data_IF_228362817728
#
_entry.id   IF_228362817728
#
_cell.length_a   1.000
_cell.length_b   1.000
_cell.length_c   1.000
_cell.angle_alpha   90.00
_cell.angle_beta   90.00
_cell.angle_gamma   90.00
#
_symmetry.space_group_name_H-M   'P 1'
#
loop_
_entity.id
_entity.type
_entity.pdbx_description
1 polymer ?
#
# COMPACT_ATOMS: atom_id res chain seq x y z
N UNK A 1 -18.33 -13.92 18.99
CA UNK A 1 -19.02 -12.44 18.64
C UNK A 1 -19.11 -12.56 16.96
N UNK A 2 -20.25 -12.67 15.85
CA UNK A 2 -19.58 -13.04 14.66
C UNK A 2 -19.71 -12.00 14.11
N UNK A 3 -18.91 -11.72 13.66
CA UNK A 3 -18.43 -10.85 12.46
C UNK A 3 -19.26 -10.82 11.31
N UNK A 4 -20.12 -9.83 11.15
CA UNK A 4 -21.27 -9.36 10.14
C UNK A 4 -20.31 -8.93 8.65
N UNK A 5 -20.22 -10.27 8.37
CA UNK A 5 -19.35 -10.51 6.62
C UNK A 5 -19.48 -9.99 5.52
N UNK A 6 -21.45 -9.84 5.77
CA UNK A 6 -21.85 -9.57 4.76
C UNK A 6 -21.60 -8.40 3.66
N UNK A 7 -20.26 -7.58 3.97
CA UNK A 7 -19.58 -6.67 3.07
C UNK A 7 -18.10 -6.70 2.60
N UNK A 8 -17.49 -7.67 3.44
CA UNK A 8 -16.30 -7.95 2.84
C UNK A 8 -15.91 -8.01 1.53
N UNK A 9 -14.62 -7.45 1.25
CA UNK A 9 -14.50 -7.24 0.11
C UNK A 9 -13.61 -8.00 0.01
N UNK A 10 -13.11 -9.44 -0.60
CA UNK A 10 -11.71 -10.65 -0.95
C UNK A 10 -11.21 -10.09 -1.99
N UNK A 11 -10.10 -10.30 -2.40
CA UNK A 11 -8.92 -10.33 -3.37
C UNK A 11 -9.13 -11.66 -4.02
N UNK A 12 -9.50 -11.28 -5.26
CA UNK A 12 -10.14 -12.79 -6.24
C UNK A 12 -8.95 -12.85 -7.15
N UNK A 13 -7.84 -11.89 -7.73
CA UNK A 13 -7.27 -11.77 -8.42
C UNK A 13 -5.89 -10.79 -8.77
N UNK A 14 -5.07 -11.14 -9.38
CA UNK A 14 -3.49 -9.64 -8.86
C UNK A 14 -3.06 -10.07 -10.51
N UNK A 15 -2.97 -8.77 -10.80
CA UNK A 15 -1.69 -9.01 -11.92
C UNK A 15 -0.46 -8.05 -11.79
N UNK A 16 0.57 -8.69 -12.06
CA UNK A 16 1.75 -7.80 -12.24
C UNK A 16 2.28 -7.86 -13.51
N UNK A 17 3.29 -7.09 -14.07
CA UNK A 17 3.75 -6.82 -15.03
C UNK A 17 4.81 -5.63 -15.50
N UNK A 18 6.33 -6.01 -15.04
CA UNK A 18 7.34 -5.74 -15.08
C UNK A 18 7.70 -5.04 -13.26
N UNK A 19 7.09 -5.80 -12.75
CA UNK A 19 6.99 -5.33 -11.46
C UNK A 19 8.30 -5.91 -10.36
N UNK A 20 9.11 -5.30 -10.06
CA UNK A 20 9.73 -5.76 -9.24
C UNK A 20 10.94 -7.52 -9.92
N UNK A 21 11.25 -8.42 -10.11
CA UNK A 21 11.49 -9.26 -10.42
C UNK A 21 10.39 -10.29 -11.49
N UNK A 22 9.49 -9.73 -11.99
CA UNK A 22 8.58 -10.37 -12.90
C UNK A 22 8.22 -9.76 -13.54
N UNK A 23 8.65 -10.32 -14.44
CA UNK A 23 8.12 -9.79 -16.64
C UNK A 23 6.60 -9.58 -16.46
N UNK A 24 5.90 -10.80 -16.54
CA UNK A 24 4.59 -10.54 -16.24
C UNK A 24 3.95 -12.09 -15.36
N UNK A 25 2.95 -11.75 -14.18
CA UNK A 25 2.54 -12.52 -13.16
C UNK A 25 0.95 -12.76 -12.99
N UNK A 26 0.42 -13.62 -13.18
CA UNK A 26 -0.96 -13.50 -12.62
C UNK A 26 -1.40 -14.61 -12.33
N UNK A 27 -2.21 -13.94 -11.37
CA UNK A 27 -2.75 -15.41 -10.11
C UNK A 27 -4.52 -14.95 -9.52
N UNK A 28 -4.71 -15.87 -10.12
CA UNK A 28 -6.28 -15.75 -10.16
C UNK A 28 -7.07 -17.04 -8.94
N UNK A 29 -8.38 -16.94 -8.72
CA UNK A 29 -9.28 -17.83 -7.76
C UNK A 29 -8.33 -17.68 -5.92
N UNK A 30 -8.30 -16.40 -6.07
CA UNK A 30 -7.80 -15.99 -4.71
C UNK A 30 -8.68 -16.45 -3.33
N UNK A 31 -8.27 -17.30 -2.92
CA UNK A 31 -9.64 -17.69 -1.82
C UNK A 31 -9.39 -16.95 -0.45
N UNK A 32 -10.27 -17.55 0.64
CA UNK A 32 -9.86 -17.19 1.90
C UNK A 32 -8.60 -17.40 2.55
N UNK A 33 -8.04 -18.29 2.08
CA UNK A 33 -6.56 -18.69 2.59
C UNK A 33 -5.66 -18.93 1.20
N UNK A 34 -4.55 -18.02 1.18
CA UNK A 34 -3.77 -18.56 -0.18
C UNK A 34 -2.40 -18.16 0.53
N UNK A 35 -1.94 -19.83 -0.14
CA UNK A 35 -0.44 -20.06 0.80
C UNK A 35 0.34 -19.58 -0.73
N UNK A 36 1.33 -19.51 -0.50
CA UNK A 36 2.46 -18.88 -2.16
C UNK A 36 3.96 -20.06 -1.43
N UNK A 37 4.27 -20.78 -2.35
CA UNK A 37 5.35 -21.58 -1.80
C UNK A 37 6.08 -21.39 -2.85
N UNK A 38 7.61 -21.70 -2.53
CA UNK A 38 8.60 -21.58 -3.47
C UNK A 38 9.97 -21.50 -3.19
N UNK A 39 10.90 -21.79 -4.28
CA UNK A 39 12.16 -20.93 -3.58
C UNK A 39 12.56 -19.38 -2.92
N UNK A 40 13.25 -19.70 -2.32
CA UNK A 40 14.00 -18.19 -1.90
C UNK A 40 14.26 -17.28 -2.82
N UNK A 41 14.00 -15.90 -3.18
CA UNK A 41 13.94 -14.87 -4.20
C UNK A 41 12.83 -15.52 -5.44
N UNK A 42 11.86 -16.17 -5.72
CA UNK A 42 11.21 -16.40 -6.61
C UNK A 42 10.43 -15.18 -6.70
N UNK A 43 10.34 -14.29 -5.62
CA UNK A 43 9.03 -13.22 -5.59
C UNK A 43 8.05 -12.79 -4.54
N UNK A 44 7.64 -13.98 -3.81
CA UNK A 44 6.69 -14.09 -3.41
C UNK A 44 6.45 -12.96 -2.45
N UNK A 45 7.43 -12.42 -1.62
CA UNK A 45 7.03 -11.02 -0.42
C UNK A 45 6.51 -10.23 -1.99
N UNK A 46 7.47 -10.26 -3.10
CA UNK A 46 6.69 -9.07 -4.28
C UNK A 46 5.35 -8.84 -4.31
N UNK A 47 4.71 -10.43 -4.61
CA UNK A 47 3.77 -10.50 -4.30
C UNK A 47 2.72 -10.03 -3.53
N UNK A 48 3.24 -9.92 -2.29
CA UNK A 48 2.20 -9.48 -1.09
C UNK A 48 2.45 -8.05 -0.60
N UNK A 49 3.68 -7.39 -1.60
CA UNK A 49 4.05 -5.88 -1.63
C UNK A 49 2.86 -5.19 -2.59
N UNK A 50 2.93 -5.85 -3.85
CA UNK A 50 1.62 -5.52 -4.62
C UNK A 50 0.63 -5.66 -4.01
N UNK A 51 0.19 -6.77 -3.28
CA UNK A 51 -1.09 -7.11 -2.67
C UNK A 51 -1.56 -5.56 -1.80
N UNK A 52 -0.57 -5.02 -0.91
CA UNK A 52 0.03 -3.94 -0.03
C UNK A 52 -0.37 -2.48 -0.75
N UNK A 53 -0.03 -2.52 -2.15
CA UNK A 53 0.15 -1.26 -2.95
C UNK A 53 -1.03 -0.92 -3.20
N UNK A 54 -1.85 -1.81 -3.79
CA UNK A 54 -3.09 -1.71 -4.17
C UNK A 54 -4.12 -1.78 -3.21
N UNK A 55 -3.77 -2.33 -2.10
CA UNK A 55 -4.95 -1.96 -0.80
C UNK A 55 -4.91 -0.87 0.22
N UNK A 56 -3.42 -0.89 0.61
CA UNK A 56 -2.98 -0.07 1.99
C UNK A 56 -2.44 1.52 1.03
N UNK A 57 -2.39 1.62 -0.53
CA UNK A 57 -1.47 2.48 -1.51
C UNK A 57 -0.30 2.56 -0.91
N UNK A 58 0.88 1.80 0.15
CA UNK A 58 1.82 2.13 0.42
C UNK A 58 2.87 0.70 0.35
N UNK A 59 4.07 0.72 0.07
CA UNK A 59 4.89 -0.46 0.24
C UNK A 59 5.92 -0.51 1.87
N UNK A 60 5.87 -1.71 2.34
CA UNK A 60 6.39 -1.94 3.33
C UNK A 60 7.54 -1.90 3.16
N UNK A 61 8.48 -2.00 2.15
CA UNK A 61 9.75 -2.08 1.48
C UNK A 61 10.28 -0.63 0.76
N UNK A 62 9.64 -0.43 0.28
CA UNK A 62 10.07 1.36 -0.39
C UNK A 62 9.04 2.60 -0.36
N UNK A 63 9.92 3.51 0.09
CA UNK A 63 8.43 4.80 -0.30
C UNK A 63 8.90 5.25 -1.86
N UNK A 64 10.22 4.66 -2.57
CA UNK A 64 10.58 5.30 -4.10
C UNK A 64 9.77 4.23 -5.09
N UNK A 65 9.00 4.85 -5.97
CA UNK A 65 8.30 4.18 -7.48
C UNK A 65 8.79 3.81 -8.19
N UNK A 66 10.23 4.08 -8.32
CA UNK A 66 11.17 3.58 -9.49
C UNK A 66 12.06 2.18 -9.02
N UNK A 67 11.76 2.07 -7.39
CA UNK A 67 12.43 0.35 -7.13
C UNK A 67 11.14 -0.70 -7.48
N UNK A 68 9.80 -0.08 -6.98
CA UNK A 68 9.09 -1.31 -7.62
C UNK A 68 8.83 -1.60 -9.09
N UNK A 69 9.89 -0.48 -9.84
CA UNK A 69 10.08 -1.06 -11.59
C UNK A 69 10.99 -2.35 -11.80
N UNK A 70 10.78 -3.29 -12.44
CA UNK A 70 11.69 -3.92 -13.09
C UNK A 70 12.98 -3.50 -13.17
N UNK A 71 14.44 -4.47 -12.95
CA UNK A 71 15.37 -4.07 -13.27
C UNK A 71 15.49 -3.70 -15.13
N UNK A 72 16.03 -2.48 -15.91
CA UNK A 72 16.01 -2.42 -17.17
C UNK A 72 14.50 -1.95 -17.72
N UNK A 73 13.46 -1.65 -16.91
CA UNK A 73 12.43 -1.21 -17.45
C UNK A 73 11.92 0.48 -17.02
N UNK A 74 11.28 0.57 -17.59
CA UNK A 74 10.61 1.86 -17.25
C UNK A 74 9.36 1.95 -16.87
N UNK A 75 8.50 1.22 -16.56
CA UNK A 75 7.45 1.01 -16.41
C UNK A 75 6.43 -0.14 -15.46
N UNK A 76 5.81 0.09 -14.45
CA UNK A 76 5.44 -1.09 -13.89
C UNK A 76 3.77 -1.33 -13.82
N UNK A 77 3.13 -2.22 -13.99
CA UNK A 77 1.90 -2.09 -13.71
C UNK A 77 1.61 -3.44 -12.48
N UNK A 78 0.34 -2.91 -11.79
CA UNK A 78 -0.16 -4.00 -10.83
C UNK A 78 -1.62 -3.68 -10.88
N UNK A 79 -2.38 -4.30 -11.47
CA UNK A 79 -3.85 -5.03 -11.11
C UNK A 79 -4.52 -5.83 -10.22
N UNK A 80 -5.55 -5.63 -9.69
CA UNK A 80 -6.07 -6.39 -8.41
C UNK A 80 -7.62 -6.42 -8.57
N UNK A 81 -8.32 -7.39 -9.14
CA UNK A 81 -9.96 -7.51 -8.67
C UNK A 81 -10.52 -7.95 -7.20
N UNK A 82 -11.44 -7.44 -6.84
CA UNK A 82 -11.93 -7.73 -5.37
C UNK A 82 -13.69 -7.70 -5.54
N UNK A 83 -13.99 -8.57 -4.85
CA UNK A 83 -15.36 -8.61 -4.97
C UNK A 83 -15.98 -9.40 -3.24
N UNK A 84 -17.30 -8.67 -3.58
CA UNK A 84 -18.32 -8.83 -1.69
C UNK A 84 -19.50 -8.67 -2.70
N UNK A 85 -20.38 -8.75 -1.67
CA UNK A 85 -21.81 -8.82 -2.06
C UNK A 85 -21.93 -7.92 -3.02
N UNK A 86 -21.94 -6.93 -3.06
CA UNK A 86 -22.54 -6.00 -3.76
C UNK A 86 -21.82 -5.06 -3.87
N UNK A 87 -20.75 -5.54 -4.37
CA UNK A 87 -19.36 -4.80 -4.63
C UNK A 87 -18.18 -5.45 -5.60
N UNK A 88 -17.81 -4.84 -6.83
CA UNK A 88 -17.10 -5.42 -7.58
C UNK A 88 -15.97 -4.42 -8.57
N UNK A 89 -14.64 -4.64 -7.41
CA UNK A 89 -13.94 -3.52 -7.58
C UNK A 89 -12.64 -3.62 -8.48
N UNK A 90 -12.24 -3.06 -9.25
CA UNK A 90 -11.15 -3.28 -10.00
C UNK A 90 -10.47 -2.09 -9.77
N UNK A 91 -9.13 -2.52 -9.51
CA UNK A 91 -7.71 -1.12 -8.44
C UNK A 91 -6.71 -1.56 -9.19
N UNK A 92 -6.31 -0.20 -10.08
CA UNK A 92 -4.92 -0.50 -10.88
C UNK A 92 -4.15 0.58 -10.27
N UNK A 93 -2.51 -0.05 -10.30
CA UNK A 93 -1.53 0.95 -10.19
C UNK A 93 -0.47 0.74 -11.48
N UNK A 94 -0.38 2.30 -11.91
CA UNK A 94 0.61 2.21 -12.49
C UNK A 94 1.59 3.36 -12.46
N UNK A 95 2.95 2.53 -12.99
CA UNK A 95 4.30 2.97 -12.22
C UNK A 95 5.21 3.87 -13.53
N UNK A 96 5.24 4.58 -13.63
CA UNK A 96 6.42 5.24 -14.77
C UNK A 96 7.68 6.13 -13.61
N UNK A 97 8.83 5.72 -13.67
CA UNK A 97 9.63 6.84 -12.87
C UNK A 97 9.44 6.64 -11.52
N UNK A 98 9.27 8.01 -10.88
CA UNK A 98 8.66 8.29 -9.95
C UNK A 98 6.96 8.57 -9.23
N UNK A 99 6.41 8.83 -11.01
CA UNK A 99 5.20 8.18 -10.64
C UNK A 99 4.57 7.21 -9.99
N UNK A 100 3.45 7.85 -9.40
CA UNK A 100 2.22 6.44 -9.34
C UNK A 100 0.77 7.25 -9.89
N UNK A 101 0.23 6.56 -10.66
CA UNK A 101 -1.04 6.49 -10.75
C UNK A 101 -1.96 5.73 -10.53
N UNK A 102 -3.17 5.94 -10.17
CA UNK A 102 -4.35 5.09 -9.42
C UNK A 102 -5.31 4.78 -10.18
N UNK A 103 -5.96 3.52 -10.71
CA UNK A 103 -7.31 4.13 -11.32
C UNK A 103 -8.32 2.66 -10.53
N UNK A 104 -9.64 3.15 -10.39
CA UNK A 104 -10.65 2.55 -9.24
C UNK A 104 -11.38 2.31 -10.87
N UNK A 105 -11.98 1.05 -10.77
CA UNK A 105 -12.79 0.76 -12.13
C UNK A 105 -12.56 1.58 -13.62
N UNK A 106 -11.41 1.80 -13.79
CA UNK A 106 -10.87 2.53 -15.20
C UNK A 106 -11.10 3.71 -14.56
N UNK A 107 -11.27 4.72 -13.51
CA UNK A 107 -10.87 6.01 -13.45
C UNK A 107 -10.32 6.15 -12.76
N UNK A 108 -9.49 7.08 -13.28
CA UNK A 108 -8.02 7.64 -12.36
C UNK A 108 -8.61 8.53 -10.89
N UNK A 109 -8.11 7.91 -10.04
CA UNK A 109 -8.21 8.71 -8.83
C UNK A 109 -7.23 8.94 -8.09
N UNK A 110 -7.47 9.87 -6.91
CA UNK A 110 -6.44 10.61 -6.16
C UNK A 110 -6.11 9.46 -4.73
N UNK A 111 -4.78 9.23 -4.12
CA UNK A 111 -4.64 8.69 -3.26
C UNK A 111 -5.10 8.50 -2.13
N UNK A 112 -6.05 9.80 -1.92
CA UNK A 112 -6.82 10.50 -0.56
C UNK A 112 -8.26 9.55 -1.07
N UNK A 113 -8.41 9.73 -1.88
CA UNK A 113 -9.49 8.90 -2.68
C UNK A 113 -10.10 7.77 -2.44
N UNK A 114 -9.04 6.69 -2.40
CA UNK A 114 -8.77 5.23 -2.01
C UNK A 114 -8.56 5.21 -1.34
N UNK A 115 -7.74 6.07 -0.06
CA UNK A 115 -7.53 5.67 0.92
C UNK A 115 -8.77 5.29 2.33
N UNK A 116 -8.61 4.20 2.78
CA UNK A 116 -9.87 3.15 3.67
C UNK A 116 -10.53 2.85 3.03
N UNK A 117 -10.46 2.72 1.57
CA UNK A 117 -11.90 1.79 0.70
C UNK A 117 -11.35 0.09 0.87
N UNK A 118 -10.35 -0.23 0.98
CA UNK A 118 -9.45 -1.41 1.28
C UNK A 118 -8.51 -1.40 2.32
N UNK A 119 -8.99 -1.34 3.75
CA UNK A 119 -8.01 -1.92 4.76
C UNK A 119 -6.99 -2.81 4.55
N UNK A 120 -5.61 -2.67 5.15
CA UNK A 120 -5.29 -3.99 4.85
C UNK A 120 -3.55 -4.27 5.72
N UNK A 121 -3.60 -5.33 6.43
CA UNK A 121 -2.23 -5.68 7.38
C UNK A 121 -1.54 -6.08 6.84
N UNK A 122 -0.57 -5.58 6.32
CA UNK A 122 0.42 -6.97 6.27
C UNK A 122 1.94 -7.19 7.80
N UNK A 123 1.77 -8.21 8.28
CA UNK A 123 2.72 -9.01 8.98
C UNK A 123 4.51 -9.39 8.37
N UNK A 124 5.45 -8.59 8.76
CA UNK A 124 6.87 -8.96 8.49
C UNK A 124 7.33 -9.44 9.84
N UNK A 125 9.02 -9.76 9.29
CA UNK A 125 9.54 -9.97 10.53
C UNK A 125 10.33 -8.78 10.70
N UNK A 126 10.59 -7.69 10.19
CA UNK A 126 10.77 -6.58 10.49
C UNK A 126 10.04 -5.87 11.38
N UNK A 127 8.64 -6.37 11.70
CA UNK A 127 7.54 -5.62 12.62
C UNK A 127 8.06 -5.82 14.08
N UNK A 128 8.72 -6.94 14.39
CA UNK A 128 8.93 -7.31 15.29
C UNK A 128 9.88 -5.85 16.31
N UNK A 129 10.46 -5.02 15.13
CA UNK A 129 10.68 -3.78 15.64
C UNK A 129 9.88 -3.09 16.43
N UNK A 130 8.61 -3.49 16.60
CA UNK A 130 7.61 -2.16 16.79
C UNK A 130 7.19 -2.68 18.04
N UNK A 131 7.76 -3.88 18.61
CA UNK A 131 7.77 -3.94 20.37
C UNK A 131 9.14 -3.99 20.57
N UNK A 132 10.38 -3.86 19.69
CA UNK A 132 11.56 -3.90 20.52
C UNK A 132 12.62 -2.95 19.91
N UNK A 133 11.72 -2.13 18.94
CA UNK A 133 12.23 -0.88 18.42
C UNK A 133 11.60 0.49 19.56
N UNK A 134 11.90 1.70 19.00
CA UNK A 134 11.82 2.80 19.46
C UNK A 134 10.39 3.12 19.54
N UNK A 135 9.57 4.33 20.08
CA UNK A 135 8.77 4.34 20.14
C UNK A 135 8.27 5.22 18.98
N UNK A 136 8.89 6.09 18.05
CA UNK A 136 8.85 6.69 17.05
C UNK A 136 8.02 5.35 15.73
N UNK A 137 8.72 4.02 15.96
CA UNK A 137 8.35 3.19 14.74
C UNK A 137 6.35 2.74 15.53
N UNK A 138 6.46 2.67 16.73
CA UNK A 138 5.03 2.40 17.16
C UNK A 138 3.83 3.46 16.79
N UNK A 139 4.14 4.51 16.74
CA UNK A 139 3.37 5.94 16.40
C UNK A 139 2.97 5.70 15.23
N UNK A 140 3.83 5.51 14.15
CA UNK A 140 3.96 5.57 12.26
C UNK A 140 3.20 4.28 12.43
N UNK A 141 3.51 3.41 12.96
CA UNK A 141 2.64 2.03 12.38
C UNK A 141 0.72 2.39 13.04
N UNK A 142 0.83 2.43 14.09
CA UNK A 142 -0.88 3.35 14.38
C UNK A 142 -1.11 3.90 13.59
N UNK A 143 -0.53 5.20 13.34
CA UNK A 143 -0.91 6.31 12.36
C UNK A 143 -1.13 6.49 11.26
N UNK A 144 -0.78 4.99 10.45
CA UNK A 144 -0.62 4.03 9.09
C UNK A 144 -1.97 3.61 9.28
N UNK A 145 -2.17 2.31 10.63
CA UNK A 145 -3.56 2.06 11.05
C UNK A 145 -4.82 3.02 10.63
N UNK A 146 -4.62 3.89 11.33
CA UNK A 146 -5.41 4.83 11.39
C UNK A 146 -6.01 5.44 10.15
N UNK A 147 -5.10 5.53 9.46
CA UNK A 147 -5.34 6.34 8.43
C UNK A 147 -5.97 5.63 7.46
N UNK A 148 -6.08 4.15 6.93
CA UNK A 148 -6.56 3.29 6.56
C UNK A 148 -7.88 3.23 7.01
N UNK A 149 -7.85 3.28 8.54
CA UNK A 149 -9.71 3.09 8.86
C UNK A 149 -10.33 4.46 8.85
N UNK A 150 -10.33 5.67 8.78
CA UNK A 150 -10.18 7.01 8.78
C UNK A 150 -10.18 7.91 8.01
N UNK A 151 -10.50 8.14 7.03
CA UNK A 151 -10.41 9.51 6.03
C UNK A 151 -10.27 10.68 6.40
N UNK A 152 -10.66 11.21 7.39
CA UNK A 152 -10.79 12.28 8.33
C UNK A 152 -9.27 12.20 9.38
N UNK A 153 -9.35 11.23 9.70
CA UNK A 153 -7.88 10.69 10.56
C UNK A 153 -6.57 10.89 9.65
N UNK A 154 -6.70 10.42 8.29
CA UNK A 154 -5.99 10.52 7.03
C UNK A 154 -5.64 11.90 7.02
N UNK A 155 -6.39 12.75 6.73
CA UNK A 155 -6.27 14.39 6.39
C UNK A 155 -5.62 15.10 7.61
N UNK A 156 -5.94 14.86 8.78
CA UNK A 156 -5.75 15.62 9.81
C UNK A 156 -4.28 14.97 10.04
N UNK A 157 -3.76 13.74 9.90
CA UNK A 157 -2.25 13.66 10.31
C UNK A 157 -1.61 14.23 8.93
N UNK A 158 -1.95 14.56 7.55
CA UNK A 158 -1.72 15.07 6.49
C UNK A 158 -1.07 16.63 6.90
N UNK A 159 -2.48 17.17 7.34
CA UNK A 159 -1.87 18.77 7.56
C UNK A 159 -1.57 19.00 8.38
N UNK A 160 -1.41 18.04 10.04
CA UNK A 160 0.09 18.18 11.21
C UNK A 160 1.08 18.23 10.37
N UNK A 161 1.72 17.23 9.40
CA UNK A 161 3.04 16.54 9.20
C UNK A 161 3.54 17.98 8.53
N UNK A 162 2.68 18.94 7.47
CA UNK A 162 2.46 19.63 6.78
C UNK A 162 3.05 21.28 7.95
N UNK A 163 2.34 21.37 8.94
CA UNK A 163 2.41 22.32 9.95
C UNK A 163 3.54 21.67 10.95
N UNK A 164 3.92 20.79 11.14
CA UNK A 164 5.31 20.70 11.97
C UNK A 164 6.49 20.89 11.24
N UNK A 165 6.43 20.48 9.39
CA UNK A 165 7.46 20.90 8.75
C UNK A 165 7.38 22.50 8.20
N UNK A 166 6.52 23.61 8.34
CA UNK A 166 6.50 24.36 8.15
C UNK A 166 7.21 25.01 9.66
N UNK A 167 7.02 25.02 11.11
CA UNK A 167 7.55 24.76 12.25
C UNK A 167 9.07 24.67 12.25
N UNK A 168 9.54 23.50 11.52
CA UNK A 168 10.36 23.35 11.90
C UNK A 168 11.38 24.38 11.01
N UNK A 169 10.63 24.47 9.86
CA UNK A 169 11.95 25.46 9.11
C UNK A 169 11.66 27.09 9.33
N UNK A 170 10.30 27.20 10.08
CA UNK A 170 10.58 28.84 11.06
C UNK A 170 11.77 28.92 11.72
N UNK A 171 11.81 27.71 12.89
CA UNK A 171 13.10 28.07 13.81
C UNK A 171 14.28 27.49 13.19
N UNK A 172 14.72 26.60 12.35
CA UNK A 172 16.08 26.83 11.54
C UNK A 172 16.54 28.05 10.66
N UNK A 173 15.43 29.14 10.41
CA UNK A 173 15.79 30.59 9.90
C UNK A 173 16.12 30.86 10.90
N UNK A 174 15.54 31.32 11.86
CA UNK A 174 15.73 32.07 13.37
C UNK A 174 17.00 31.92 14.09
N UNK A 175 17.61 30.24 13.46
CA UNK A 175 18.58 29.79 14.44
C UNK A 175 19.96 30.20 13.57
N UNK A 176 19.74 31.34 12.22
CA UNK A 176 20.45 31.34 11.62
C UNK A 176 20.87 32.63 11.05
N UNK A 177 19.99 33.65 11.64
CA UNK A 177 20.55 34.85 11.88
C UNK A 177 20.97 35.22 13.42
#
# INVERSE_FOLDING_TARGET
MAFDTADELHLVSLDLVHFRNYDSFHLDELGYLTILVGPNAVGKTSVVEAIQLVTALESFRTSKASRLVKWGETRAHVGARLIGEARDLSVELDIKGSSRTYKLNGKTKRVADLAGLLPAVTFTPDDLHLVKGAAAARRDALDALGAQISKNFAAVRSDYAKLVKQKNRALKAEESD
#
